data_IF_082146942034
#
_entry.id   IF_082146942034
#
_cell.length_a   1.000
_cell.length_b   1.000
_cell.length_c   1.000
_cell.angle_alpha   90.00
_cell.angle_beta   90.00
_cell.angle_gamma   90.00
#
_symmetry.space_group_name_H-M   'P 1'
#
loop_
_entity.id
_entity.type
_entity.pdbx_description
1 polymer ?
#
# COMPACT_ATOMS: atom_id res chain seq x y z
N UNK A 1 5.29 2.60 13.99
CA UNK A 1 5.79 2.37 14.43
C UNK A 1 5.72 0.44 14.97
N UNK A 2 6.36 -0.28 14.53
CA UNK A 2 6.09 -1.86 15.10
C UNK A 2 7.47 -2.48 15.65
N UNK A 3 6.65 -3.59 16.66
CA UNK A 3 7.92 -4.68 17.14
C UNK A 3 8.66 -5.41 15.89
N UNK A 4 9.70 -5.43 16.06
CA UNK A 4 10.60 -6.25 14.63
C UNK A 4 11.46 -7.67 14.93
N UNK A 5 11.07 -8.52 14.13
CA UNK A 5 11.67 -9.53 14.77
C UNK A 5 13.57 -9.20 14.19
N UNK A 6 13.72 -8.36 13.62
CA UNK A 6 15.37 -8.19 13.01
C UNK A 6 15.99 -6.67 13.63
N UNK A 7 15.03 -5.52 13.95
CA UNK A 7 15.18 -4.30 14.87
C UNK A 7 13.92 -4.15 15.57
N UNK A 8 14.76 -3.36 16.64
CA UNK A 8 14.04 -3.16 17.92
C UNK A 8 12.54 -2.56 17.53
N UNK A 9 12.76 -1.39 16.21
CA UNK A 9 11.60 -1.10 15.73
C UNK A 9 11.56 -1.54 14.24
N UNK A 10 10.43 -1.52 13.47
CA UNK A 10 9.82 -1.94 12.22
C UNK A 10 9.04 -0.63 11.70
N UNK A 11 8.73 -0.11 10.68
CA UNK A 11 7.69 0.73 10.31
C UNK A 11 6.84 -0.39 8.96
N UNK A 12 5.15 0.05 9.65
CA UNK A 12 4.33 -0.64 8.48
C UNK A 12 3.59 0.44 7.89
N UNK A 13 3.03 0.13 6.89
CA UNK A 13 2.02 0.64 5.68
C UNK A 13 0.54 -0.10 6.54
N UNK A 14 -0.21 0.59 7.09
CA UNK A 14 -1.79 0.26 7.71
C UNK A 14 -2.44 0.75 7.07
N UNK A 15 -3.61 -0.01 6.81
CA UNK A 15 -4.68 1.00 5.93
C UNK A 15 -5.94 -0.08 6.73
N UNK A 16 -6.91 1.61 7.64
CA UNK A 16 -8.03 1.23 8.53
C UNK A 16 -9.09 0.53 7.96
N UNK A 17 -9.62 -0.39 8.99
CA UNK A 17 -10.30 -1.60 8.42
C UNK A 17 -10.87 -1.90 9.47
N UNK A 18 -11.91 -2.18 9.82
CA UNK A 18 -12.24 -2.55 10.94
C UNK A 18 -12.37 -4.46 11.02
N UNK A 19 -12.06 -5.18 9.88
CA UNK A 19 -11.97 -6.36 9.79
C UNK A 19 -10.48 -6.63 10.01
N UNK A 20 -9.86 -5.65 9.91
CA UNK A 20 -7.99 -5.46 9.86
C UNK A 20 -7.67 -6.37 11.16
N UNK A 21 -6.67 -7.47 11.16
CA UNK A 21 -5.99 -8.25 12.12
C UNK A 21 -5.25 -7.91 12.55
N UNK A 22 -4.68 -6.15 12.87
CA UNK A 22 -3.58 -5.90 13.57
C UNK A 22 -4.52 -4.54 14.67
N UNK A 23 -4.31 -4.31 15.71
CA UNK A 23 -4.71 -3.28 16.48
C UNK A 23 -4.01 -2.09 16.75
N UNK A 24 -4.46 -1.12 16.01
CA UNK A 24 -2.83 0.51 16.24
C UNK A 24 -3.29 1.85 16.66
N UNK A 25 -2.63 2.05 17.50
CA UNK A 25 -2.72 3.34 18.22
C UNK A 25 -2.49 4.90 17.52
N UNK A 26 -3.82 5.09 16.84
CA UNK A 26 -3.54 6.50 15.49
C UNK A 26 -3.60 7.38 16.22
N UNK A 27 -2.49 8.66 15.74
CA UNK A 27 -2.48 9.91 16.61
C UNK A 27 -3.68 10.82 15.73
N UNK A 28 -3.97 11.39 16.07
CA UNK A 28 -5.13 12.18 15.31
C UNK A 28 -4.78 13.45 15.12
N UNK A 29 -3.43 14.17 15.40
CA UNK A 29 -2.75 15.21 14.79
C UNK A 29 -1.98 14.67 13.56
N UNK A 30 -1.36 13.76 13.15
CA UNK A 30 -0.46 13.78 12.16
C UNK A 30 -0.90 12.58 11.59
N UNK A 31 -1.80 11.65 11.88
CA UNK A 31 -2.25 9.92 11.30
C UNK A 31 -0.90 9.18 11.29
N UNK A 32 -0.11 9.16 12.65
CA UNK A 32 0.97 8.25 12.82
C UNK A 32 0.35 7.45 13.71
N UNK A 33 0.89 6.29 13.92
CA UNK A 33 0.25 4.91 14.36
C UNK A 33 1.19 4.20 15.31
N UNK A 34 0.85 3.80 16.35
CA UNK A 34 2.00 2.90 17.35
C UNK A 34 1.59 1.77 17.19
N UNK A 35 1.96 0.08 17.06
CA UNK A 35 1.17 -1.08 16.44
C UNK A 35 1.13 -1.20 18.37
N UNK A 36 -0.03 -1.89 18.43
CA UNK A 36 -0.19 -2.47 19.66
C UNK A 36 0.84 -3.49 20.76
N UNK A 37 1.94 -3.92 19.87
CA UNK A 37 3.15 -4.88 20.22
C UNK A 37 4.26 -3.74 21.05
N UNK A 38 4.28 -3.02 20.54
CA UNK A 38 4.90 -1.91 21.69
C UNK A 38 4.21 -0.49 22.18
N UNK A 39 2.88 -0.75 21.99
CA UNK A 39 2.08 0.38 22.91
C UNK A 39 2.55 0.86 24.47
N UNK A 40 2.88 -0.02 25.19
CA UNK A 40 3.67 -0.17 26.83
C UNK A 40 5.23 0.47 26.71
N UNK A 41 5.93 0.36 25.62
CA UNK A 41 7.29 0.88 25.25
C UNK A 41 7.19 2.57 25.02
N UNK A 42 6.12 2.90 23.84
CA UNK A 42 5.81 3.95 23.56
C UNK A 42 3.94 4.08 23.04
N UNK A 43 3.85 4.73 24.48
CA UNK A 43 2.50 5.32 24.89
C UNK A 43 2.42 6.90 23.87
N UNK A 44 3.43 7.22 23.09
CA UNK A 44 2.81 8.35 22.81
C UNK A 44 3.36 8.63 20.90
N UNK A 45 2.89 9.38 20.50
CA UNK A 45 3.23 9.75 18.83
C UNK A 45 4.58 9.44 18.68
N UNK A 46 5.54 8.99 17.90
CA UNK A 46 7.17 9.21 17.44
C UNK A 46 7.07 10.41 16.94
N UNK A 47 5.99 10.73 15.84
CA UNK A 47 6.50 12.23 15.22
C UNK A 47 5.85 13.61 16.05
N UNK A 48 5.10 13.26 16.53
CA UNK A 48 4.65 14.84 17.39
C UNK A 48 4.22 14.76 19.16
N UNK A 49 4.69 14.08 20.16
CA UNK A 49 4.81 13.40 21.00
C UNK A 49 3.55 13.28 21.37
N UNK A 50 2.68 13.59 20.69
CA UNK A 50 1.01 13.85 21.22
C UNK A 50 0.64 12.34 21.63
N UNK A 51 0.25 12.19 23.05
CA UNK A 51 -0.33 11.01 23.73
C UNK A 51 -1.82 11.04 23.39
N UNK A 52 -2.75 11.71 22.84
CA UNK A 52 -4.08 11.34 22.27
C UNK A 52 -4.12 10.73 21.01
N UNK A 53 -3.80 9.24 21.50
CA UNK A 53 -3.49 7.96 20.46
C UNK A 53 -5.08 7.53 20.37
N UNK A 54 -5.59 7.20 19.22
CA UNK A 54 -6.63 6.52 19.43
C UNK A 54 -6.75 4.97 18.82
N UNK A 55 -7.20 3.62 19.86
CA UNK A 55 -7.41 2.20 18.91
C UNK A 55 -8.03 2.31 17.66
N UNK A 56 -7.88 1.91 16.83
CA UNK A 56 -8.15 1.49 15.84
C UNK A 56 -7.61 0.32 14.86
N UNK A 57 -8.79 -0.54 14.14
CA UNK A 57 -8.28 -2.15 13.55
C UNK A 57 -7.77 -1.66 12.31
N UNK A 58 -6.64 -2.10 11.75
CA UNK A 58 -6.08 -2.15 10.44
C UNK A 58 -5.33 -3.39 9.76
N UNK A 59 -5.28 -3.37 9.08
CA UNK A 59 -4.43 -4.20 7.85
C UNK A 59 -3.32 -4.13 7.52
N UNK A 60 -2.04 -4.56 8.10
CA UNK A 60 -0.74 -4.38 7.12
C UNK A 60 -0.64 -5.00 5.70
N UNK A 61 -0.54 -3.61 5.14
CA UNK A 61 0.05 -4.10 3.37
C UNK A 61 1.19 -3.65 3.24
N UNK A 62 2.25 -3.04 3.79
CA UNK A 62 3.72 -3.51 3.47
C UNK A 62 4.44 -3.06 4.97
N UNK A 63 5.91 -3.29 4.68
CA UNK A 63 6.59 -3.11 6.24
C UNK A 63 8.03 -2.86 5.11
N UNK A 64 8.77 -1.97 6.50
CA UNK A 64 10.34 -1.69 6.22
C UNK A 64 11.07 -2.24 7.09
N UNK A 65 11.90 -2.80 7.28
CA UNK A 65 13.27 -3.34 8.26
C UNK A 65 14.36 -2.79 7.81
N UNK A 66 15.15 -1.91 9.20
CA UNK A 66 16.33 -1.43 9.01
C UNK A 66 16.92 -3.05 9.19
N UNK A 67 17.70 -3.39 8.18
CA UNK A 67 18.60 -4.76 8.92
C UNK A 67 19.83 -4.58 9.30
N UNK A 68 20.13 -2.91 8.91
CA UNK A 68 21.76 -2.48 9.17
C UNK A 68 22.56 -3.67 8.66
N UNK A 69 23.77 -4.10 9.76
CA UNK A 69 25.09 -4.78 9.64
C UNK A 69 24.62 -5.80 10.01
N UNK A 70 23.13 -6.36 10.42
CA UNK A 70 23.02 -7.61 11.11
C UNK A 70 23.43 -8.88 10.06
N UNK A 71 22.99 -9.25 8.68
CA UNK A 71 23.60 -10.16 8.21
C UNK A 71 24.91 -9.71 7.36
N UNK A 72 25.18 -8.89 7.08
CA UNK A 72 26.02 -8.19 6.34
C UNK A 72 27.86 -8.59 7.06
N UNK A 73 27.37 -8.08 8.57
CA UNK A 73 28.68 -8.64 9.41
C UNK A 73 29.04 -10.36 9.36
N UNK A 74 27.53 -11.07 9.15
CA UNK A 74 28.36 -12.39 9.15
C UNK A 74 28.99 -12.82 8.11
N UNK A 75 29.01 -12.56 6.87
CA UNK A 75 29.87 -12.02 6.12
C UNK A 75 30.51 -11.90 5.82
N UNK A 76 31.08 -11.45 6.77
CA UNK A 76 32.50 -9.66 6.07
C UNK A 76 31.99 -8.96 5.45
N UNK A 77 30.83 -8.53 4.79
CA UNK A 77 30.57 -8.25 3.58
C UNK A 77 30.25 -6.54 3.61
N UNK A 78 32.07 -5.87 3.37
CA UNK A 78 32.27 -4.80 3.09
C UNK A 78 32.28 -3.59 1.89
N UNK A 79 32.37 -2.50 1.82
CA UNK A 79 32.99 -2.04 0.94
C UNK A 79 34.03 -1.04 0.98
N UNK A 80 34.55 -0.43 -0.14
CA UNK A 80 35.41 0.43 0.08
C UNK A 80 35.08 1.98 -0.38
N UNK A 81 35.15 2.94 0.63
CA UNK A 81 35.04 4.46 0.05
C UNK A 81 36.03 4.62 -0.38
N UNK A 82 35.51 6.53 -0.88
CA UNK A 82 36.63 7.13 -1.58
C UNK A 82 37.85 7.27 -0.98
N UNK A 83 38.17 6.85 0.28
CA UNK A 83 39.32 7.29 1.13
C UNK A 83 40.13 5.25 1.18
N UNK A 84 39.51 4.62 0.27
CA UNK A 84 40.25 3.17 0.86
C UNK A 84 39.86 2.87 2.22
N UNK A 85 38.79 3.07 2.58
CA UNK A 85 38.73 2.61 4.32
C UNK A 85 37.49 1.44 3.72
N UNK A 86 37.42 0.30 4.37
CA UNK A 86 36.50 -0.94 4.71
C UNK A 86 35.43 -0.71 5.46
N UNK A 87 33.88 -0.44 4.88
CA UNK A 87 32.99 -0.22 6.04
C UNK A 87 32.07 -1.17 5.17
N UNK A 88 31.05 -1.47 6.55
CA UNK A 88 29.92 -2.24 6.70
C UNK A 88 29.00 -2.12 5.74
N UNK A 89 28.17 -2.81 4.72
CA UNK A 89 27.57 -2.87 3.97
C UNK A 89 26.21 -2.81 5.23
N UNK A 90 25.51 -1.70 4.81
CA UNK A 90 24.08 -1.80 5.53
C UNK A 90 23.24 -2.19 4.68
N UNK A 91 21.82 -3.08 5.31
CA UNK A 91 20.80 -3.82 4.26
C UNK A 91 19.20 -2.74 5.26
N UNK A 92 18.58 -2.93 4.23
CA UNK A 92 17.15 -2.80 4.13
C UNK A 92 16.47 -4.00 3.93
N UNK A 93 15.02 -4.52 4.45
CA UNK A 93 14.10 -5.15 3.87
C UNK A 93 12.72 -4.48 3.95
N UNK A 94 11.73 -4.42 2.53
CA UNK A 94 11.26 -4.06 2.47
C UNK A 94 9.88 -5.28 1.58
N UNK A 95 8.94 -5.22 2.80
CA UNK A 95 8.22 -6.25 2.35
C UNK A 95 6.48 -5.57 1.75
N UNK A 96 5.84 -6.01 0.52
CA UNK A 96 4.34 -5.43 0.36
C UNK A 96 3.98 -7.07 -0.45
N UNK A 97 2.71 -6.98 0.16
CA UNK A 97 2.12 -8.39 -0.43
C UNK A 97 0.91 -7.74 -1.67
N UNK A 98 1.26 -7.82 -3.02
CA UNK A 98 0.39 -7.44 -3.68
C UNK A 98 -1.50 -8.05 -3.70
N UNK A 99 -1.36 -9.33 -3.62
CA UNK A 99 -2.62 -9.82 -3.16
C UNK A 99 -3.48 -9.19 -1.67
N UNK A 100 -2.47 -8.97 -0.60
CA UNK A 100 -3.26 -8.79 0.53
C UNK A 100 -3.55 -6.88 0.20
N UNK A 101 -2.78 -6.04 -0.35
CA UNK A 101 -3.22 -5.02 -0.91
C UNK A 101 -4.47 -4.92 -2.18
N UNK A 102 -4.32 -5.88 -2.67
CA UNK A 102 -5.86 -5.89 -3.41
C UNK A 102 -7.33 -6.33 -2.97
N UNK A 103 -7.04 -7.34 -1.68
CA UNK A 103 -7.84 -7.62 -1.03
C UNK A 103 -8.43 -6.17 -0.31
N UNK A 104 -7.11 -5.64 0.69
CA UNK A 104 -7.31 -4.37 1.11
C UNK A 104 -8.66 -3.63 0.37
N UNK A 105 -8.33 -3.20 -0.95
CA UNK A 105 -8.24 -1.99 -1.99
C UNK A 105 -10.00 -2.75 -2.24
N UNK A 106 -10.38 -4.14 -2.43
CA UNK A 106 -11.87 -4.17 -2.36
C UNK A 106 -12.30 -4.23 -0.69
N UNK A 107 -12.16 -4.30 0.07
CA UNK A 107 -12.51 -4.18 1.51
C UNK A 107 -13.07 -2.70 2.00
N UNK A 108 -11.55 -2.01 1.41
CA UNK A 108 -11.84 -0.57 1.72
C UNK A 108 -13.16 0.47 0.34
N UNK A 109 -12.67 -0.12 -0.53
CA UNK A 109 -13.01 0.61 -1.72
C UNK A 109 -14.23 0.24 -2.08
N UNK A 110 -15.33 -0.10 -1.64
CA UNK A 110 -16.46 -0.82 -2.39
C UNK A 110 -18.37 -0.19 -1.80
N UNK A 111 -19.27 -0.32 -2.46
CA UNK A 111 -20.80 -0.12 -2.09
C UNK A 111 -21.12 -1.22 -2.19
N UNK A 112 -22.57 -0.81 -2.13
CA UNK A 112 -23.55 -2.14 -1.98
C UNK A 112 -24.13 -2.83 -3.47
N UNK A 113 -23.36 -2.42 -4.57
CA UNK A 113 -23.36 -2.21 -5.54
C UNK A 113 -22.14 -3.48 -6.55
N UNK A 114 -20.82 -2.81 -5.97
CA UNK A 114 -19.73 -3.59 -5.83
C UNK A 114 -18.41 -2.87 -5.61
N UNK A 115 -17.37 -3.12 -6.21
CA UNK A 115 -15.89 -2.54 -6.11
C UNK A 115 -15.79 -1.20 -6.65
N UNK A 116 -14.94 -0.15 -5.86
CA UNK A 116 -14.94 1.03 -6.20
C UNK A 116 -13.26 1.19 -6.33
N UNK A 117 -12.61 0.64 -7.77
CA UNK A 117 -11.24 1.10 -7.81
C UNK A 117 -10.67 2.78 -7.62
N UNK A 118 -10.07 2.68 -7.11
CA UNK A 118 -9.15 3.68 -6.78
C UNK A 118 -8.43 4.09 -8.65
N UNK A 119 -8.09 5.31 -9.35
CA UNK A 119 -7.79 5.81 -10.14
C UNK A 119 -6.47 5.27 -10.70
N UNK A 120 -5.98 5.58 -9.15
CA UNK A 120 -4.05 4.75 -9.46
C UNK A 120 -4.40 3.55 -9.97
N UNK A 121 -5.27 2.64 -9.00
CA UNK A 121 -4.88 0.99 -9.14
C UNK A 121 -6.53 0.63 -10.56
N UNK A 122 -7.19 1.04 -10.94
CA UNK A 122 -8.20 0.83 -11.85
C UNK A 122 -7.48 -0.07 -13.03
N UNK A 123 -7.14 -0.50 -13.59
CA UNK A 123 -6.93 -1.16 -15.08
C UNK A 123 -7.37 -0.32 -16.20
N UNK A 124 -8.66 0.54 -15.78
CA UNK A 124 -8.86 1.15 -17.06
C UNK A 124 -10.00 2.13 -16.36
N UNK A 125 -9.64 3.79 -17.24
CA UNK A 125 -10.56 4.45 -16.40
C UNK A 125 -12.24 4.74 -17.12
N UNK A 126 -12.35 3.96 -18.26
CA UNK A 126 -14.09 3.90 -18.50
C UNK A 126 -13.80 2.59 -19.14
N UNK A 127 -15.06 1.65 -18.61
CA UNK A 127 -16.09 0.74 -19.68
C UNK A 127 -16.74 1.19 -19.98
N UNK A 128 -16.88 0.95 -21.44
CA UNK A 128 -17.51 0.99 -22.50
C UNK A 128 -18.67 0.21 -22.57
N UNK A 129 -19.57 0.09 -22.86
CA UNK A 129 -20.76 -1.59 -22.35
C UNK A 129 -21.67 -1.11 -23.69
N UNK A 130 -21.55 -2.33 -24.97
CA UNK A 130 -22.55 -2.19 -25.87
C UNK A 130 -23.53 -3.04 -25.96
N UNK A 131 -24.36 -2.92 -25.56
CA UNK A 131 -25.91 -3.63 -25.02
C UNK A 131 -26.21 -4.75 -26.43
N UNK A 132 -25.70 -4.43 -27.49
CA UNK A 132 -25.72 -5.42 -28.67
C UNK A 132 -27.24 -4.46 -29.26
N UNK A 133 -27.80 -5.07 -30.49
CA UNK A 133 -29.03 -4.97 -31.04
C UNK A 133 -28.58 -4.06 -32.64
N UNK A 134 -29.07 -3.01 -32.90
CA UNK A 134 -28.63 -2.23 -34.13
C UNK A 134 -27.29 -1.87 -34.39
N UNK A 135 -27.24 -2.52 -35.73
CA UNK A 135 -25.72 -2.23 -36.39
C UNK A 135 -25.07 -0.95 -35.95
N UNK A 136 -26.03 -0.01 -36.20
CA UNK A 136 -25.73 1.82 -35.59
C UNK A 136 -25.07 2.05 -34.49
N UNK A 137 -25.83 0.96 -33.14
CA UNK A 137 -25.43 0.77 -31.88
C UNK A 137 -23.79 0.37 -31.82
N UNK A 138 -23.75 -0.58 -32.11
CA UNK A 138 -22.28 -1.30 -32.19
C UNK A 138 -21.22 -0.15 -33.27
N UNK A 139 -21.53 0.16 -33.97
CA UNK A 139 -20.59 1.24 -35.05
C UNK A 139 -20.25 2.20 -34.51
N UNK A 140 -20.75 2.90 -33.23
CA UNK A 140 -21.08 4.21 -32.73
C UNK A 140 -20.39 3.65 -31.19
N UNK A 141 -20.61 2.56 -30.81
CA UNK A 141 -19.67 2.06 -29.77
C UNK A 141 -18.20 1.69 -30.28
N UNK A 142 -17.67 1.57 -31.43
CA UNK A 142 -16.60 1.10 -31.83
C UNK A 142 -15.83 2.69 -32.07
N UNK A 143 -16.41 3.45 -32.63
CA UNK A 143 -16.18 5.15 -32.83
C UNK A 143 -15.68 5.83 -31.56
N UNK A 144 -16.64 5.70 -30.61
CA UNK A 144 -16.32 6.30 -28.90
C UNK A 144 -15.20 5.60 -28.56
N UNK A 145 -14.83 4.28 -28.69
CA UNK A 145 -14.01 3.35 -28.35
C UNK A 145 -12.70 3.82 -29.16
N UNK A 146 -12.92 4.07 -30.21
CA UNK A 146 -11.79 4.72 -30.87
C UNK A 146 -11.02 6.02 -30.79
N UNK A 147 -12.18 6.95 -30.56
CA UNK A 147 -12.09 8.09 -29.86
C UNK A 147 -11.35 8.53 -28.57
N UNK A 148 -11.86 7.72 -27.94
CA UNK A 148 -11.19 7.90 -26.56
C UNK A 148 -9.85 7.21 -26.11
N UNK A 149 -9.59 6.07 -27.41
CA UNK A 149 -8.05 5.70 -27.07
C UNK A 149 -7.21 6.57 -27.87
N UNK A 150 -7.53 7.16 -28.78
CA UNK A 150 -6.77 8.50 -29.21
C UNK A 150 -6.66 9.39 -28.67
N UNK A 151 -7.38 9.71 -27.94
CA UNK A 151 -6.91 10.49 -26.69
C UNK A 151 -6.16 10.37 -25.35
N UNK A 152 -5.86 8.85 -25.36
CA UNK A 152 -5.07 8.50 -24.62
C UNK A 152 -5.57 8.11 -22.99
N UNK A 153 -7.10 7.46 -23.27
CA UNK A 153 -7.50 7.24 -21.89
C UNK A 153 -8.00 5.80 -22.21
N UNK A 154 -7.56 5.26 -21.03
CA UNK A 154 -7.64 3.78 -20.87
C UNK A 154 -9.21 2.88 -20.51
N UNK A 155 -9.64 2.63 -21.93
CA UNK A 155 -10.75 1.99 -22.12
C UNK A 155 -11.25 0.86 -22.26
N UNK A 156 -11.61 0.04 -21.72
CA UNK A 156 -12.39 -1.29 -22.03
C UNK A 156 -13.92 -1.28 -22.71
N UNK A 157 -14.00 -1.96 -24.19
CA UNK A 157 -15.29 -2.69 -25.08
C UNK A 157 -15.46 -4.10 -24.17
N UNK A 158 -17.27 -3.67 -24.06
CA UNK A 158 -17.14 -4.83 -23.50
C UNK A 158 -18.17 -4.80 -24.54
N UNK A 159 -18.59 -6.63 -25.08
CA UNK A 159 -19.53 -6.66 -26.13
C UNK A 159 -20.72 -7.83 -25.18
N UNK A 160 -22.32 -7.39 -25.13
CA UNK A 160 -22.75 -8.38 -24.13
C UNK A 160 -24.15 -8.88 -25.18
#
# INVERSE_FOLDING_TARGET
ASGGSFSRFSHEFQALSEIGEDTIFLCKKCNIAVNKEIIDEHNFCPSCQSVDLTPTKAIEVGNIFKLRTKFTDAFKFTYKDNEGKNNPVEMGCYGMGPSRIMGTLVEVFHDDKGIIWPESVAPFAVHLVNLGGADEVTAEAEKLYSELKKKGVLVRLLEV
#
